data_IF_617205584464
#
_entry.id   IF_617205584464
#
_cell.length_a   1.000
_cell.length_b   1.000
_cell.length_c   1.000
_cell.angle_alpha   90.00
_cell.angle_beta   90.00
_cell.angle_gamma   90.00
#
_symmetry.space_group_name_H-M   'P 1'
#
loop_
_entity.id
_entity.type
_entity.pdbx_description
1 polymer ?
#
# COMPACT_ATOMS: atom_id res chain seq x y z
N UNK A 1 15.01 -3.22 24.51
CA UNK A 1 15.35 -2.91 22.68
C UNK A 1 14.27 -2.64 22.63
N UNK A 2 14.06 -1.32 21.83
CA UNK A 2 12.79 -0.41 21.64
C UNK A 2 12.46 -1.33 20.07
N UNK A 3 11.25 -1.95 20.35
CA UNK A 3 10.60 -1.88 19.03
C UNK A 3 10.54 -0.78 18.10
N UNK A 4 11.04 -0.73 17.00
CA UNK A 4 10.63 1.10 16.51
C UNK A 4 9.32 1.21 16.01
N UNK A 5 8.55 1.48 16.86
CA UNK A 5 7.41 2.04 16.55
C UNK A 5 7.31 2.06 15.37
N UNK A 6 6.70 1.60 14.55
CA UNK A 6 5.73 1.57 13.33
C UNK A 6 5.55 3.19 12.48
N UNK A 7 7.05 2.85 11.28
CA UNK A 7 7.21 3.84 10.70
C UNK A 7 6.25 4.72 9.75
N UNK A 8 5.16 3.60 8.90
CA UNK A 8 4.45 3.36 8.60
C UNK A 8 2.85 3.73 8.75
N UNK A 9 2.34 4.54 8.30
CA UNK A 9 0.83 4.07 8.90
C UNK A 9 0.19 3.62 7.94
N UNK A 10 -0.93 2.55 8.09
CA UNK A 10 -1.81 2.37 7.49
C UNK A 10 -2.21 3.06 6.59
N UNK A 11 -3.07 4.05 6.97
CA UNK A 11 -4.13 4.81 6.26
C UNK A 11 -3.02 5.71 5.38
N UNK A 12 -1.66 5.87 6.07
CA UNK A 12 -0.76 6.93 4.95
C UNK A 12 0.20 5.87 3.76
N UNK A 13 0.62 4.56 4.24
CA UNK A 13 0.83 3.72 3.16
C UNK A 13 -0.03 3.76 1.58
N UNK A 14 -1.86 3.48 2.30
CA UNK A 14 -3.10 3.68 1.38
C UNK A 14 -2.59 5.04 0.42
N UNK A 15 -3.14 5.66 1.28
CA UNK A 15 -2.83 6.87 0.30
C UNK A 15 -1.79 6.98 -0.52
N UNK A 16 -0.75 7.24 -0.32
CA UNK A 16 0.49 6.95 -1.18
C UNK A 16 0.53 6.48 -1.74
N UNK A 17 0.10 4.91 -1.87
CA UNK A 17 -0.07 3.89 -2.93
C UNK A 17 -1.26 4.69 -3.85
N UNK A 18 -2.30 4.86 -3.42
CA UNK A 18 -3.71 5.42 -4.29
C UNK A 18 -3.68 6.74 -5.01
N UNK A 19 -2.29 7.72 -4.33
CA UNK A 19 -1.52 8.68 -5.42
C UNK A 19 -0.74 8.16 -6.45
N UNK A 20 -0.18 6.71 -6.61
CA UNK A 20 0.30 6.25 -7.61
C UNK A 20 2.33 6.18 -7.13
N UNK A 21 2.17 6.11 -6.09
CA UNK A 21 3.25 6.19 -5.38
C UNK A 21 4.19 4.56 -5.46
N UNK A 22 5.59 4.45 -5.99
CA UNK A 22 6.47 3.36 -6.07
C UNK A 22 6.55 2.99 -4.34
N UNK A 23 6.41 1.88 -4.30
CA UNK A 23 6.80 1.29 -2.84
C UNK A 23 8.47 1.40 -2.36
N UNK A 24 9.11 1.71 -3.69
CA UNK A 24 10.17 2.56 -3.64
C UNK A 24 10.12 3.69 -3.10
N UNK A 25 9.58 4.65 -3.53
CA UNK A 25 9.55 6.25 -3.29
C UNK A 25 9.14 5.90 -1.98
N UNK A 26 8.15 5.06 -1.44
CA UNK A 26 7.60 5.25 0.06
C UNK A 26 8.60 4.81 1.00
N UNK A 27 9.52 4.12 0.45
CA UNK A 27 10.72 3.39 0.99
C UNK A 27 11.40 4.50 1.44
N UNK A 28 11.54 5.22 0.80
CA UNK A 28 12.70 6.44 0.80
C UNK A 28 12.25 7.42 1.48
N UNK A 29 10.79 7.93 1.35
CA UNK A 29 10.60 8.98 2.05
C UNK A 29 10.29 8.51 3.22
N UNK A 30 10.08 7.47 3.72
CA UNK A 30 10.04 7.08 5.38
C UNK A 30 10.91 6.45 5.89
N UNK A 31 12.32 6.33 5.03
CA UNK A 31 13.89 5.87 5.38
C UNK A 31 13.75 4.73 6.03
N UNK A 32 12.76 3.77 5.01
CA UNK A 32 12.48 2.16 5.41
C UNK A 32 13.19 1.46 4.33
N UNK A 33 13.34 0.19 4.23
CA UNK A 33 13.62 -0.85 3.62
C UNK A 33 12.73 -0.97 2.49
N UNK A 34 12.86 -1.26 1.49
CA UNK A 34 11.42 -1.51 0.64
C UNK A 34 10.57 -3.10 0.54
N UNK A 35 11.49 -3.55 0.99
CA UNK A 35 11.42 -4.67 1.69
C UNK A 35 10.43 -5.11 2.45
N UNK A 36 9.96 -4.11 3.66
CA UNK A 36 8.97 -3.76 4.56
C UNK A 36 8.11 -2.70 3.65
N UNK A 37 8.07 -2.25 2.92
CA UNK A 37 6.89 -1.62 2.44
C UNK A 37 6.17 -2.84 1.65
N UNK A 38 7.03 -3.82 0.65
CA UNK A 38 6.23 -4.65 -0.08
C UNK A 38 5.86 -5.68 1.03
N UNK A 39 6.02 -5.64 1.86
CA UNK A 39 5.32 -6.71 3.05
C UNK A 39 4.78 -6.35 3.69
N UNK A 40 4.30 -5.02 3.70
CA UNK A 40 3.04 -4.24 4.48
C UNK A 40 1.81 -4.11 3.19
N UNK A 41 2.34 -3.34 2.05
CA UNK A 41 1.36 -3.86 0.66
C UNK A 41 0.68 -5.62 1.27
N UNK A 42 1.47 -6.43 0.76
CA UNK A 42 1.22 -7.49 0.54
C UNK A 42 0.18 -7.97 2.06
N UNK A 43 0.53 -7.19 3.05
CA UNK A 43 -0.49 -7.54 3.90
C UNK A 43 -1.60 -7.24 4.12
N UNK A 44 -1.62 -6.24 3.79
CA UNK A 44 -3.06 -5.19 3.10
C UNK A 44 -3.57 -6.16 1.64
N UNK A 45 -3.08 -6.60 0.91
CA UNK A 45 -3.74 -6.90 -0.44
C UNK A 45 -4.54 -8.39 1.01
N UNK A 46 -3.91 -8.98 1.40
CA UNK A 46 -4.23 -9.92 1.86
C UNK A 46 -5.72 -10.07 2.71
N UNK A 47 -5.56 -8.59 3.45
CA UNK A 47 -6.72 -8.33 4.46
C UNK A 47 -7.98 -7.45 4.31
N UNK A 48 -7.76 -7.63 2.23
CA UNK A 48 -9.31 -7.11 1.80
C UNK A 48 -8.70 -5.67 1.17
N UNK A 49 -7.34 -4.95 1.81
CA UNK A 49 -7.25 -3.43 1.22
C UNK A 49 -6.73 -3.20 -0.32
N UNK A 50 -6.66 -4.60 -0.63
CA UNK A 50 -6.03 -4.46 -2.06
C UNK A 50 -7.22 -3.31 -2.72
N UNK A 51 -8.66 -3.50 -2.71
CA UNK A 51 -9.34 -2.36 -3.69
C UNK A 51 -9.09 -0.78 -3.23
N UNK A 52 -8.99 -0.60 -1.95
CA UNK A 52 -8.15 0.60 -1.21
C UNK A 52 -6.81 1.40 -1.91
N UNK A 53 -6.12 0.20 -1.96
CA UNK A 53 -4.68 -0.03 -2.46
C UNK A 53 -4.66 0.91 -3.94
N UNK A 54 -5.68 0.26 -4.48
CA UNK A 54 -5.93 0.63 -6.10
C UNK A 54 -7.23 0.77 -7.02
N UNK A 55 -8.00 1.90 -6.18
CA UNK A 55 -9.08 2.18 -6.60
C UNK A 55 -9.28 2.91 -8.51
N UNK A 56 -8.30 2.88 -8.68
CA UNK A 56 -8.09 2.86 -10.43
C UNK A 56 -8.28 1.37 -11.24
N UNK A 57 -8.53 0.58 -10.29
CA UNK A 57 -9.42 -1.00 -11.21
C UNK A 57 -10.43 -0.65 -11.27
N UNK A 58 -11.38 -0.06 -12.36
CA UNK A 58 -12.93 -0.08 -12.71
C UNK A 58 -13.19 -1.60 -12.39
N UNK A 59 -13.50 -2.28 -11.57
CA UNK A 59 -14.20 -3.82 -11.53
C UNK A 59 -14.80 -3.93 -12.67
N UNK A 60 -14.01 -5.07 -13.37
CA UNK A 60 -13.83 -5.19 -14.54
C UNK A 60 -15.26 -5.31 -15.35
N UNK A 61 -15.83 -4.47 -15.90
CA UNK A 61 -16.99 -4.34 -16.16
C UNK A 61 -18.19 -5.83 -16.28
N UNK A 62 -18.48 -6.06 -15.14
CA UNK A 62 -20.15 -6.78 -15.23
C UNK A 62 -21.11 -5.65 -15.95
N UNK A 63 -20.46 -5.96 -17.48
CA UNK A 63 -22.49 -6.18 -17.64
C UNK A 63 -22.03 -5.52 -19.55
N UNK A 64 -22.30 -6.15 -20.49
CA UNK A 64 -22.47 -5.81 -21.78
C UNK A 64 -23.10 -7.36 -22.48
N UNK A 65 -23.80 -8.05 -21.90
CA UNK A 65 -24.88 -8.48 -22.87
C UNK A 65 -24.46 -8.82 -24.48
#
# INVERSE_FOLDING_TARGET
MAVPELIVSRDRLIELVGEGRTPLEIAEMFCVDDAIIRDMIRRLEQNGYYDLLYPERPAADRTAE
#
